data_IF_350032051711
#
_entry.id   IF_350032051711
#
_cell.length_a   1.000
_cell.length_b   1.000
_cell.length_c   1.000
_cell.angle_alpha   90.00
_cell.angle_beta   90.00
_cell.angle_gamma   90.00
#
_symmetry.space_group_name_H-M   'P 1'
#
loop_
_entity.id
_entity.type
_entity.pdbx_description
1 polymer ?
#
# COMPACT_ATOMS: atom_id res chain seq x y z
N UNK A 1 -13.17 -22.19 18.80
CA UNK A 1 -12.20 -20.85 18.56
C UNK A 1 -11.74 -20.76 17.20
N UNK A 2 -12.79 -19.77 16.23
CA UNK A 2 -12.16 -19.59 15.43
C UNK A 2 -10.90 -18.72 14.84
N UNK A 3 -9.86 -19.63 14.29
CA UNK A 3 -8.23 -18.45 14.18
C UNK A 3 -8.49 -17.81 13.42
N UNK A 4 -8.28 -16.94 14.09
CA UNK A 4 -8.00 -15.22 12.59
C UNK A 4 -6.63 -15.63 11.96
N UNK A 5 -7.00 -15.44 10.60
CA UNK A 5 -6.36 -15.87 9.96
C UNK A 5 -4.93 -14.35 9.05
N UNK A 6 -5.90 -13.84 9.30
CA UNK A 6 -5.22 -12.17 8.90
C UNK A 6 -5.41 -11.15 9.64
N UNK A 7 -4.82 -10.15 9.55
CA UNK A 7 -5.17 -8.77 10.55
C UNK A 7 -5.41 -7.78 9.99
N UNK A 8 -4.23 -6.16 10.21
CA UNK A 8 -5.33 -5.04 9.32
C UNK A 8 -4.39 -5.40 8.18
N UNK A 9 -4.84 -5.39 6.45
CA UNK A 9 -4.86 -4.65 5.71
C UNK A 9 -4.25 -3.10 5.00
N UNK A 10 -3.29 -2.71 4.34
CA UNK A 10 -3.59 -1.62 3.93
C UNK A 10 -2.74 -1.60 2.89
N UNK A 11 -2.74 0.17 2.22
CA UNK A 11 -1.80 0.59 1.22
C UNK A 11 -0.64 1.73 2.11
N UNK A 12 0.24 1.67 1.82
CA UNK A 12 1.34 2.81 2.55
C UNK A 12 1.92 2.79 1.10
N UNK A 13 2.34 4.37 1.26
CA UNK A 13 2.75 5.09 0.04
C UNK A 13 3.59 6.12 0.57
N UNK A 14 4.55 6.48 0.23
CA UNK A 14 6.05 7.02 1.35
C UNK A 14 6.59 8.16 0.47
N UNK A 15 6.77 9.43 0.81
CA UNK A 15 7.31 10.40 0.14
C UNK A 15 6.66 10.52 -1.10
N UNK A 16 5.50 11.13 -0.77
CA UNK A 16 4.22 11.44 -2.11
C UNK A 16 4.64 13.24 -2.50
N UNK A 17 5.46 12.98 -3.81
CA UNK A 17 6.06 14.08 -4.01
C UNK A 17 5.28 15.25 -4.31
N UNK A 18 3.90 14.74 -5.20
CA UNK A 18 2.89 15.90 -5.61
C UNK A 18 2.04 16.69 -4.85
N UNK A 19 2.06 15.46 -3.53
CA UNK A 19 1.67 16.55 -1.97
C UNK A 19 2.49 17.31 -1.26
N UNK A 20 2.16 18.91 -1.32
CA UNK A 20 2.51 19.46 -0.30
C UNK A 20 3.03 19.37 0.63
N UNK A 21 4.37 19.96 1.82
CA UNK A 21 4.69 19.63 3.29
C UNK A 21 3.49 19.95 4.09
N UNK A 22 3.66 21.40 4.02
CA UNK A 22 2.35 22.21 4.78
C UNK A 22 1.09 22.25 3.59
N UNK A 23 -0.01 21.71 4.65
CA UNK A 23 -1.46 21.79 3.53
C UNK A 23 -2.09 20.66 2.95
N UNK A 24 -0.68 19.93 3.46
CA UNK A 24 -0.90 18.19 3.05
C UNK A 24 -2.21 17.75 2.73
N UNK A 25 -2.67 17.43 4.22
CA UNK A 25 -4.29 17.07 4.37
C UNK A 25 -5.36 17.59 3.45
N UNK A 26 -5.04 18.79 3.32
CA UNK A 26 -6.26 19.27 2.61
C UNK A 26 -6.26 18.74 1.37
N UNK A 27 -4.92 19.14 0.76
CA UNK A 27 -4.57 18.57 -0.79
C UNK A 27 -5.31 16.81 -0.75
N UNK A 28 -4.87 16.20 0.42
CA UNK A 28 -4.92 14.81 -0.05
C UNK A 28 -7.13 14.86 -0.02
N UNK A 29 -7.36 15.62 1.28
CA UNK A 29 -8.69 15.17 1.37
C UNK A 29 -9.58 15.68 -0.16
N UNK A 30 -9.12 16.70 -0.92
CA UNK A 30 -9.76 17.36 -1.76
C UNK A 30 -9.53 16.42 -3.08
N UNK A 31 -8.11 15.22 -3.22
CA UNK A 31 -7.97 14.59 -3.92
C UNK A 31 -8.85 13.53 -3.83
N UNK A 32 -9.03 12.73 -2.75
CA UNK A 32 -9.74 11.42 -2.73
C UNK A 32 -11.21 11.79 -2.86
N UNK A 33 -12.16 13.45 -2.34
CA UNK A 33 -12.98 13.73 -2.81
C UNK A 33 -13.44 13.94 -4.39
N UNK A 34 -12.49 14.38 -4.99
CA UNK A 34 -12.64 14.53 -6.42
C UNK A 34 -12.65 13.26 -7.14
N UNK A 35 -11.95 12.74 -6.55
CA UNK A 35 -12.32 11.26 -7.15
C UNK A 35 -13.43 10.32 -7.08
N UNK A 36 -14.41 10.82 -6.05
CA UNK A 36 -15.15 10.34 -5.49
C UNK A 36 -15.66 9.57 -4.41
N UNK A 37 -14.15 9.94 -3.52
CA UNK A 37 -14.41 9.66 -2.12
C UNK A 37 -15.27 10.62 -1.00
N UNK A 38 -15.92 9.52 -0.08
CA UNK A 38 -16.55 10.06 0.90
C UNK A 38 -15.42 10.07 1.78
N UNK A 39 -15.94 11.25 3.28
CA UNK A 39 -15.03 10.67 4.46
C UNK A 39 -15.78 10.66 5.70
N UNK A 40 -15.83 9.73 6.70
CA UNK A 40 -17.37 9.41 7.11
C UNK A 40 -16.71 10.02 8.50
N UNK A 41 -17.40 10.48 9.39
CA UNK A 41 -17.34 10.60 11.08
C UNK A 41 -18.75 10.11 11.62
N UNK A 42 -18.38 9.59 12.87
CA UNK A 42 -19.25 8.45 13.33
C UNK A 42 -20.57 7.91 12.06
N UNK A 43 -19.96 7.39 11.29
CA UNK A 43 -20.76 6.46 10.02
C UNK A 43 -21.61 7.64 9.02
N UNK A 44 -21.43 9.05 9.43
CA UNK A 44 -22.21 9.76 8.48
C UNK A 44 -21.20 10.32 7.46
N UNK A 45 -21.80 10.88 6.77
CA UNK A 45 -20.99 11.76 5.86
C UNK A 45 -20.56 12.90 5.93
N UNK A 46 -19.28 12.79 6.95
CA UNK A 46 -18.37 14.30 7.15
C UNK A 46 -18.19 15.82 6.07
N UNK A 47 -18.54 16.00 5.62
CA UNK A 47 -17.96 17.21 4.64
C UNK A 47 -16.85 18.15 4.68
N UNK A 48 -16.90 17.96 6.50
CA UNK A 48 -15.53 18.66 7.21
C UNK A 48 -14.53 17.83 7.89
N UNK A 49 -14.15 16.97 6.59
CA UNK A 49 -13.06 16.02 7.63
C UNK A 49 -11.80 16.46 7.90
N UNK A 50 -11.52 18.14 7.02
CA UNK A 50 -10.81 18.84 6.72
C UNK A 50 -10.35 19.22 8.31
N UNK A 51 -11.45 19.35 9.62
CA UNK A 51 -11.37 19.90 10.73
C UNK A 51 -11.40 18.63 12.00
N UNK A 52 -12.26 18.11 11.41
CA UNK A 52 -12.63 16.93 13.04
C UNK A 52 -10.63 15.70 13.13
N UNK A 53 -10.64 15.81 12.33
CA UNK A 53 -9.19 14.71 12.75
C UNK A 53 -7.98 15.15 12.33
N UNK A 54 -7.60 16.46 12.57
CA UNK A 54 -5.98 16.84 12.22
C UNK A 54 -5.40 17.52 13.26
N UNK A 55 -3.86 16.86 13.31
CA UNK A 55 -2.83 17.46 14.30
C UNK A 55 -1.44 18.45 13.43
N UNK A 56 -0.72 18.63 14.45
CA UNK A 56 0.31 19.20 13.58
C UNK A 56 1.28 18.68 12.67
N UNK A 57 0.92 17.05 13.18
CA UNK A 57 1.30 16.04 11.95
C UNK A 57 1.15 15.83 10.93
N UNK A 58 0.12 15.88 11.05
CA UNK A 58 -1.08 15.13 9.47
C UNK A 58 -2.35 15.42 10.10
N UNK A 59 -2.96 14.08 8.87
CA UNK A 59 -4.17 13.38 9.21
C UNK A 59 -4.30 12.29 9.89
N UNK A 60 -5.23 12.16 11.29
CA UNK A 60 -5.57 11.01 11.64
C UNK A 60 -6.68 10.02 11.25
N UNK A 61 -6.10 8.29 10.94
CA UNK A 61 -6.63 7.62 10.15
C UNK A 61 -8.05 8.03 10.54
N UNK A 62 -8.92 8.41 9.48
CA UNK A 62 -10.01 8.51 9.35
C UNK A 62 -11.31 7.47 7.83
N UNK A 63 -12.49 6.97 8.41
CA UNK A 63 -13.09 6.00 7.81
C UNK A 63 -13.50 6.91 6.56
N UNK A 64 -13.35 6.19 5.21
CA UNK A 64 -13.49 6.76 3.97
C UNK A 64 -14.76 5.42 3.35
N UNK A 65 -15.27 6.23 2.21
CA UNK A 65 -16.24 5.45 1.42
C UNK A 65 -15.64 5.92 -0.25
N UNK A 66 -16.14 4.67 -1.05
CA UNK A 66 -15.29 4.88 -2.67
C UNK A 66 -16.35 3.64 -3.07
N UNK A 67 -16.49 3.92 -4.26
CA UNK A 67 -16.83 2.99 -4.76
C UNK A 67 -16.02 1.51 -5.17
N UNK A 68 -14.95 1.49 -5.09
CA UNK A 68 -14.03 0.84 -5.13
C UNK A 68 -14.08 -0.61 -4.13
N UNK A 69 -14.49 -0.16 -3.37
CA UNK A 69 -14.48 -0.57 -1.70
C UNK A 69 -16.14 -1.22 -1.03
N UNK A 70 -16.49 -1.59 -2.25
CA UNK A 70 -18.35 -2.35 -2.20
C UNK A 70 -18.13 -3.27 -1.17
N UNK A 71 -17.43 -3.84 -0.97
CA UNK A 71 -17.57 -5.39 -0.02
C UNK A 71 -17.53 -5.10 0.82
N UNK A 72 -17.91 -4.16 1.54
CA UNK A 72 -18.52 -3.37 3.49
C UNK A 72 -17.56 -3.57 3.88
N UNK A 73 -15.84 -3.42 3.56
CA UNK A 73 -14.77 -2.75 4.07
C UNK A 73 -15.42 -1.33 4.50
N UNK A 74 -14.13 -1.05 5.38
CA UNK A 74 -14.34 0.17 6.21
C UNK A 74 -12.68 0.87 5.98
N UNK A 75 -12.37 1.43 5.21
CA UNK A 75 -10.88 1.94 5.14
C UNK A 75 -10.94 2.81 5.86
N UNK A 76 -9.69 2.95 6.42
CA UNK A 76 -9.80 4.08 6.99
C UNK A 76 -8.12 4.98 6.31
N UNK A 77 -8.15 6.55 5.95
CA UNK A 77 -7.07 7.03 5.39
C UNK A 77 -6.16 7.83 6.91
N UNK A 78 -5.19 7.79 6.47
CA UNK A 78 -4.25 8.91 6.69
C UNK A 78 -2.90 9.48 6.66
N UNK A 79 -2.74 10.59 6.87
CA UNK A 79 -1.50 10.90 6.69
C UNK A 79 -0.34 11.35 7.35
N UNK A 80 1.01 11.68 7.20
CA UNK A 80 1.94 12.24 7.75
C UNK A 80 2.72 13.27 7.15
N UNK A 81 2.54 14.29 7.47
CA UNK A 81 3.32 15.64 6.80
C UNK A 81 3.84 16.00 6.56
N UNK A 82 4.83 15.28 7.52
CA UNK A 82 6.76 15.42 7.62
C UNK A 82 7.43 14.69 6.78
N UNK A 83 6.90 13.53 6.35
CA UNK A 83 7.32 12.35 5.42
C UNK A 83 6.23 12.79 4.41
N UNK A 84 5.33 12.84 3.72
CA UNK A 84 4.58 13.18 2.96
C UNK A 84 4.25 11.70 2.77
N UNK A 85 3.23 11.30 4.01
CA UNK A 85 3.02 9.23 3.46
C UNK A 85 1.62 9.29 3.76
N UNK A 86 1.21 8.60 2.42
CA UNK A 86 -0.18 8.42 2.47
C UNK A 86 -0.73 7.00 3.22
N UNK A 87 -2.05 6.59 3.78
CA UNK A 87 -2.00 5.13 4.36
C UNK A 87 -3.14 5.31 4.26
N UNK A 88 -4.00 3.69 3.75
CA UNK A 88 -5.34 3.48 3.43
C UNK A 88 -5.18 2.02 3.99
N UNK A 89 -6.40 1.73 5.43
CA UNK A 89 -6.15 0.48 5.78
C UNK A 89 -7.48 -0.04 6.61
N UNK A 90 -8.01 -1.41 6.25
CA UNK A 90 -9.43 -1.85 7.15
C UNK A 90 -8.46 -3.19 7.83
N UNK A 91 -9.33 -3.72 8.74
CA UNK A 91 -9.47 -4.83 9.34
C UNK A 91 -9.93 -6.07 8.23
N UNK A 92 -9.40 -7.18 7.92
CA UNK A 92 -9.60 -8.16 6.55
C UNK A 92 -9.67 -9.22 7.76
N UNK A 93 -9.86 -9.11 8.85
CA UNK A 93 -10.03 -10.67 9.88
C UNK A 93 -11.75 -11.47 9.42
N UNK A 94 -11.40 -11.56 8.39
CA UNK A 94 -12.92 -12.67 7.43
C UNK A 94 -12.33 -13.79 8.02
N UNK A 95 -14.21 -14.05 8.06
CA UNK A 95 -14.33 -15.82 8.15
C UNK A 95 -13.41 -16.98 6.79
N UNK A 96 -14.08 -16.11 6.03
CA UNK A 96 -14.01 -16.74 4.32
C UNK A 96 -12.47 -16.03 3.92
N UNK A 97 -11.95 -16.60 3.26
CA UNK A 97 -10.50 -16.15 2.50
C UNK A 97 -10.90 -15.23 0.95
N UNK A 98 -12.55 -16.11 0.65
CA UNK A 98 -12.89 -14.75 -0.82
C UNK A 98 -12.76 -13.26 -0.34
N UNK A 99 -13.65 -13.23 1.00
CA UNK A 99 -13.77 -11.57 0.77
C UNK A 99 -12.36 -11.02 1.74
N UNK A 100 -11.19 -11.50 1.83
CA UNK A 100 -9.87 -11.21 1.61
C UNK A 100 -9.64 -10.83 0.73
N UNK A 101 -9.65 -11.65 -0.82
CA UNK A 101 -9.13 -11.63 -1.73
C UNK A 101 -9.95 -10.38 -2.53
N UNK A 102 -11.53 -10.52 -2.38
CA UNK A 102 -12.10 -9.46 -3.30
C UNK A 102 -11.34 -7.77 -2.53
N UNK A 103 -11.01 -7.73 -1.20
CA UNK A 103 -10.81 -6.47 -0.63
C UNK A 103 -9.24 -6.43 -0.81
N UNK A 104 -8.36 -7.25 -0.87
CA UNK A 104 -7.00 -6.75 -1.01
C UNK A 104 -7.06 -6.03 -2.91
N UNK A 105 -7.99 -6.83 -3.32
CA UNK A 105 -7.63 -6.48 -4.58
C UNK A 105 -8.76 -5.02 -4.98
N UNK A 106 -9.62 -4.75 -4.15
CA UNK A 106 -10.17 -3.22 -3.75
C UNK A 106 -8.97 -2.44 -3.58
N UNK A 107 -8.28 -2.76 -2.79
CA UNK A 107 -7.36 -1.89 -2.03
C UNK A 107 -6.29 -1.75 -3.68
N UNK A 108 -5.78 -2.44 -4.35
CA UNK A 108 -5.09 -2.45 -5.27
C UNK A 108 -5.62 -1.33 -6.40
N UNK A 109 -6.84 -1.87 -6.88
CA UNK A 109 -7.50 -0.82 -7.72
C UNK A 109 -7.11 1.01 -7.09
N UNK A 110 -7.77 0.76 -6.00
CA UNK A 110 -7.89 2.12 -4.91
C UNK A 110 -6.50 2.72 -4.69
N UNK A 111 -5.21 2.15 -5.08
CA UNK A 111 -3.74 2.70 -5.00
C UNK A 111 -3.12 2.74 -6.23
N UNK A 112 -3.77 2.45 -7.37
CA UNK A 112 -3.78 2.67 -8.35
C UNK A 112 -4.59 3.82 -9.52
N UNK A 113 -5.53 4.02 -8.78
CA UNK A 113 -6.34 5.28 -8.84
C UNK A 113 -5.48 6.65 -8.63
N UNK A 114 -4.84 6.60 -6.87
CA UNK A 114 -4.42 7.40 -6.02
C UNK A 114 -2.80 8.00 -6.83
N UNK A 115 -2.22 6.69 -7.13
CA UNK A 115 -0.79 6.49 -7.06
C UNK A 115 -0.38 7.70 -8.31
N UNK A 116 -1.34 8.20 -9.72
CA UNK A 116 -0.41 9.03 -10.23
C UNK A 116 -0.75 10.34 -9.92
N UNK A 117 -1.69 10.46 -8.78
CA UNK A 117 -2.12 12.16 -8.43
C UNK A 117 -0.95 12.46 -6.51
N UNK A 118 -0.49 10.93 -6.20
CA UNK A 118 0.42 11.15 -5.44
C UNK A 118 1.80 11.51 -5.68
N UNK A 119 2.56 10.81 -6.72
CA UNK A 119 3.63 10.90 -6.81
C UNK A 119 4.38 10.17 -5.85
N UNK A 120 4.63 8.61 -5.67
CA UNK A 120 5.21 8.18 -4.24
C UNK A 120 6.72 8.05 -4.36
N UNK A 121 7.49 8.03 -3.77
CA UNK A 121 8.95 7.35 -4.25
C UNK A 121 8.80 5.75 -3.90
N UNK A 122 8.32 5.52 -2.99
CA UNK A 122 7.66 3.91 -3.01
C UNK A 122 6.35 3.57 -2.25
N UNK A 123 6.12 2.72 -2.36
CA UNK A 123 4.65 1.68 -1.84
C UNK A 123 4.67 0.40 -1.62
N UNK A 124 3.54 -0.22 -1.16
CA UNK A 124 3.29 -1.02 -1.07
C UNK A 124 1.78 -1.48 -0.70
N UNK A 125 1.38 -2.81 -0.77
CA UNK A 125 0.07 -3.09 -0.30
C UNK A 125 0.41 -4.66 0.46
N UNK A 126 0.10 -4.55 1.52
CA UNK A 126 0.39 -6.18 2.51
C UNK A 126 -0.51 -6.00 3.34
N UNK A 127 -0.54 -6.69 4.51
CA UNK A 127 -0.41 -6.67 6.04
C UNK A 127 0.44 -5.85 7.11
N UNK A 128 -0.45 -4.78 7.56
CA UNK A 128 0.37 -4.03 8.49
C UNK A 128 0.18 -4.39 9.37
N UNK A 129 1.85 -4.77 9.84
CA UNK A 129 2.73 -4.79 11.18
C UNK A 129 3.25 -3.81 11.81
N UNK A 130 3.23 -3.60 12.77
CA UNK A 130 4.14 -2.32 13.27
C UNK A 130 5.69 -2.03 13.54
N UNK A 131 6.27 -3.39 13.00
CA UNK A 131 7.46 -3.75 12.89
C UNK A 131 8.46 -3.46 11.68
N UNK A 132 8.16 -2.90 10.26
CA UNK A 132 8.28 -3.53 9.33
C UNK A 132 9.26 -2.46 8.68
N UNK A 133 9.06 -1.33 8.23
CA UNK A 133 9.62 -0.33 7.73
C UNK A 133 9.95 1.24 8.54
N UNK A 134 11.49 0.75 8.59
CA UNK A 134 12.20 1.86 9.04
C UNK A 134 11.51 3.05 8.33
N UNK A 135 11.21 4.06 9.03
CA UNK A 135 11.18 5.33 8.51
C UNK A 135 12.51 5.98 7.51
N UNK A 136 13.86 5.27 7.90
CA UNK A 136 14.79 6.13 7.03
C UNK A 136 15.24 5.21 6.15
N UNK A 137 14.37 3.93 5.72
CA UNK A 137 14.31 3.19 5.05
C UNK A 137 14.02 3.35 3.10
N UNK A 138 13.07 4.67 3.14
CA UNK A 138 13.35 4.96 1.86
C UNK A 138 13.48 6.19 1.37
N UNK A 139 13.80 7.38 2.49
CA UNK A 139 14.62 8.36 2.18
C UNK A 139 16.60 7.32 1.53
N UNK A 140 16.80 6.30 2.23
CA UNK A 140 17.36 5.80 1.72
C UNK A 140 17.98 4.94 0.23
N UNK A 141 16.34 4.92 -0.14
CA UNK A 141 16.05 3.92 -1.07
C UNK A 141 16.01 2.09 -0.82
N UNK A 142 15.93 2.12 0.30
CA UNK A 142 16.65 0.58 0.39
C UNK A 142 15.25 -0.34 0.30
N UNK A 143 15.59 -1.71 -0.28
CA UNK A 143 14.40 -2.58 -0.39
C UNK A 143 14.95 -3.50 0.54
N UNK A 144 14.17 -3.33 1.45
CA UNK A 144 13.87 -3.99 2.67
C UNK A 144 13.71 -5.32 2.69
N UNK A 145 12.52 -5.21 1.76
CA UNK A 145 10.99 -6.25 1.80
C UNK A 145 10.39 -5.96 0.33
N UNK A 146 10.08 -7.58 -0.26
CA UNK A 146 9.23 -7.49 -1.04
C UNK A 146 7.71 -8.15 -0.54
N UNK A 147 6.86 -6.64 -0.24
CA UNK A 147 5.29 -6.96 -0.29
C UNK A 147 4.89 -7.91 -1.82
N UNK A 148 3.11 -8.32 -0.98
CA UNK A 148 2.29 -8.89 -2.40
C UNK A 148 2.51 -7.83 -3.43
N UNK A 149 2.04 -6.44 -3.22
CA UNK A 149 2.21 -5.65 -4.15
C UNK A 149 2.59 -4.55 -3.95
N UNK A 150 4.16 -3.93 -5.03
CA UNK A 150 4.68 -3.02 -4.48
C UNK A 150 4.71 -1.96 -5.85
N UNK A 151 5.13 -0.42 -5.39
CA UNK A 151 4.61 0.53 -6.20
C UNK A 151 6.28 1.05 -6.16
N UNK A 152 7.05 0.60 -7.14
CA UNK A 152 8.41 1.21 -7.28
C UNK A 152 8.45 2.91 -8.07
N UNK A 153 8.31 4.05 -7.31
CA UNK A 153 8.03 5.03 -8.00
C UNK A 153 10.27 5.44 -8.26
N UNK A 154 9.92 6.48 -9.61
CA UNK A 154 10.88 6.91 -10.09
C UNK A 154 12.39 6.39 -9.36
N UNK A 155 12.80 7.50 -8.01
CA UNK A 155 13.72 7.19 -7.50
C UNK A 155 14.32 5.90 -7.72
N UNK A 156 13.35 4.67 -6.97
CA UNK A 156 13.86 3.24 -6.95
C UNK A 156 13.80 2.63 -8.15
N UNK A 157 13.53 3.31 -9.44
CA UNK A 157 13.55 2.86 -10.72
C UNK A 157 15.08 2.83 -11.53
N UNK A 158 15.37 4.36 -11.34
CA UNK A 158 16.55 5.30 -11.21
C UNK A 158 17.64 3.98 -10.76
N UNK A 159 17.71 4.01 -9.37
CA UNK A 159 18.56 3.18 -8.25
C UNK A 159 18.76 1.51 -8.78
N UNK A 160 17.82 1.10 -8.94
CA UNK A 160 17.32 -0.16 -9.29
C UNK A 160 17.58 -0.94 -10.90
N UNK A 161 16.93 -0.35 -11.64
CA UNK A 161 16.98 -0.31 -12.99
C UNK A 161 16.01 -0.28 -13.54
N UNK A 162 14.99 0.50 -14.62
CA UNK A 162 14.07 -0.44 -15.39
C UNK A 162 13.99 -1.51 -15.77
N UNK A 163 14.65 -2.08 -16.80
CA UNK A 163 14.61 -3.28 -16.86
C UNK A 163 14.69 -4.68 -16.11
N UNK A 164 15.41 -4.33 -14.83
CA UNK A 164 15.55 -5.10 -14.01
C UNK A 164 14.31 -5.40 -13.13
N UNK A 165 13.65 -4.00 -13.09
CA UNK A 165 12.21 -4.22 -12.31
C UNK A 165 11.31 -4.74 -12.97
N UNK A 166 11.11 -4.16 -14.70
CA UNK A 166 10.13 -4.57 -15.39
C UNK A 166 10.54 -6.52 -15.17
N UNK A 167 11.50 -6.72 -15.16
CA UNK A 167 11.80 -8.47 -15.45
C UNK A 167 11.37 -9.34 -14.63
N UNK A 168 11.21 -8.68 -13.09
CA UNK A 168 10.90 -9.31 -11.91
C UNK A 168 9.93 -10.48 -12.09
N UNK A 169 10.00 -11.74 -11.24
CA UNK A 169 9.24 -12.64 -11.70
C UNK A 169 7.97 -12.43 -10.68
N UNK A 170 7.18 -11.88 -11.26
CA UNK A 170 5.38 -12.01 -10.57
C UNK A 170 3.90 -11.79 -11.50
N UNK A 171 2.99 -12.34 -11.55
CA UNK A 171 1.83 -12.13 -11.89
C UNK A 171 1.44 -11.11 -12.71
N UNK A 172 1.83 -9.63 -12.26
CA UNK A 172 2.08 -8.07 -13.19
C UNK A 172 2.90 -7.77 -12.99
N UNK A 173 3.31 -6.98 -13.64
CA UNK A 173 4.65 -6.12 -13.61
C UNK A 173 4.63 -5.64 -14.76
N UNK A 174 3.94 -4.11 -14.78
CA UNK A 174 3.40 -3.00 -15.41
C UNK A 174 4.41 -1.56 -15.40
N UNK A 175 4.87 -0.64 -16.56
CA UNK A 175 5.47 0.48 -16.16
C UNK A 175 4.46 1.20 -15.93
N UNK A 176 4.35 2.50 -15.32
CA UNK A 176 3.50 3.81 -14.90
C UNK A 176 3.32 4.96 -15.46
N UNK A 177 2.98 5.63 -15.49
CA UNK A 177 3.00 7.06 -16.65
C UNK A 177 3.91 8.08 -15.47
N UNK A 178 4.46 7.80 -14.95
CA UNK A 178 5.38 8.26 -14.48
C UNK A 178 6.97 7.97 -14.58
N UNK A 179 7.14 6.84 -14.92
CA UNK A 179 8.20 6.29 -15.20
C UNK A 179 8.66 5.69 -13.85
N UNK A 180 7.68 5.25 -12.85
CA UNK A 180 7.63 3.92 -12.00
C UNK A 180 7.31 2.91 -12.37
N UNK A 181 6.86 1.66 -11.28
CA UNK A 181 6.41 0.35 -11.47
C UNK A 181 5.83 -0.39 -11.10
N UNK A 182 4.88 -0.58 -11.09
CA UNK A 182 3.64 -1.53 -10.47
C UNK A 182 4.59 -2.75 -10.64
N UNK A 183 4.67 -3.48 -9.56
CA UNK A 183 4.89 -5.11 -9.39
C UNK A 183 4.17 -6.02 -8.10
N UNK A 184 3.35 -6.99 -8.74
CA UNK A 184 2.22 -7.53 -7.57
C UNK A 184 2.96 -9.45 -7.61
N UNK A 185 2.93 -9.53 -7.09
CA UNK A 185 3.63 -11.41 -6.88
C UNK A 185 2.48 -12.40 -7.42
N UNK A 186 1.16 -12.04 -7.04
CA UNK A 186 -0.40 -12.85 -7.51
C UNK A 186 -1.49 -12.12 -7.09
N UNK A 187 -2.08 -12.54 -8.99
CA UNK A 187 -3.78 -12.15 -8.45
C UNK A 187 -4.59 -12.54 -6.74
N UNK A 188 -4.01 -13.54 -6.48
CA UNK A 188 -5.02 -14.03 -4.88
C UNK A 188 -3.48 -13.21 -3.85
N UNK A 189 -3.85 -12.63 -2.96
CA UNK A 189 -3.38 -12.33 -1.64
C UNK A 189 -3.32 -13.49 -1.16
N UNK A 190 -4.40 -14.44 -1.03
CA UNK A 190 -4.44 -15.66 0.08
C UNK A 190 -3.47 -16.91 -0.48
N UNK A 191 -3.46 -16.80 -1.57
CA UNK A 191 -2.70 -17.77 -2.78
C UNK A 191 -1.50 -17.15 -3.23
N UNK A 192 -0.74 -16.51 -2.38
CA UNK A 192 0.47 -15.53 -2.81
C UNK A 192 1.54 -16.15 -3.69
N UNK A 193 1.74 -17.81 -3.93
CA UNK A 193 2.67 -18.32 -4.04
C UNK A 193 2.51 -19.43 -5.62
N UNK A 194 0.72 -18.99 -5.41
CA UNK A 194 0.17 -20.47 -6.75
C UNK A 194 1.46 -19.62 -8.01
N UNK A 195 1.02 -18.70 -8.70
CA UNK A 195 1.97 -18.34 -9.44
C UNK A 195 3.44 -18.29 -9.75
N UNK A 196 4.18 -17.79 -8.56
CA UNK A 196 5.40 -17.58 -8.94
C UNK A 196 6.32 -18.80 -7.44
N UNK A 197 7.10 -19.08 -7.47
CA UNK A 197 8.09 -19.37 -5.89
C UNK A 197 8.55 -18.09 -5.36
N UNK A 198 8.66 -18.04 -4.13
CA UNK A 198 9.15 -17.43 -3.50
C UNK A 198 10.76 -17.29 -3.43
N UNK A 199 11.36 -18.71 -3.56
CA UNK A 199 12.92 -18.66 -3.61
C UNK A 199 13.34 -17.98 -4.73
N UNK A 200 12.11 -18.06 -6.27
CA UNK A 200 12.89 -17.34 -7.08
C UNK A 200 12.54 -16.02 -7.21
N UNK A 201 11.46 -15.48 -6.39
CA UNK A 201 11.32 -13.74 -6.28
C UNK A 201 12.72 -13.16 -5.48
N UNK A 202 12.76 -13.93 -4.49
CA UNK A 202 13.60 -13.90 -3.24
C UNK A 202 15.06 -13.56 -4.11
N UNK A 203 15.64 -14.83 -4.78
CA UNK A 203 16.69 -14.71 -5.23
C UNK A 203 16.70 -13.95 -6.28
N UNK A 204 16.01 -13.41 -7.19
CA UNK A 204 15.85 -12.56 -7.90
C UNK A 204 16.43 -10.83 -7.28
N UNK A 205 15.27 -10.51 -6.52
CA UNK A 205 15.82 -9.43 -5.60
C UNK A 205 17.13 -9.11 -5.23
N UNK A 206 17.77 -10.32 -4.53
CA UNK A 206 18.72 -10.72 -4.11
C UNK A 206 20.25 -9.83 -5.01
N UNK A 207 19.89 -10.10 -6.29
CA UNK A 207 20.65 -9.89 -6.98
C UNK A 207 21.34 -8.23 -6.81
N UNK A 208 20.07 -7.65 -6.48
CA UNK A 208 20.45 -6.11 -6.58
C UNK A 208 19.93 -5.44 -4.93
N UNK A 209 19.86 -6.03 -4.34
CA UNK A 209 19.44 -6.24 -2.50
C UNK A 209 19.71 -7.16 -2.25
N UNK A 210 21.03 -7.24 -1.56
CA UNK A 210 21.34 -8.51 -0.77
C UNK A 210 20.57 -9.22 0.45
N UNK A 211 20.09 -7.91 1.02
CA UNK A 211 19.19 -8.27 2.43
C UNK A 211 18.07 -8.56 2.37
N UNK A 212 17.23 -7.98 1.19
CA UNK A 212 16.14 -8.10 0.87
C UNK A 212 15.30 -9.50 1.33
N UNK A 213 14.27 -9.14 2.18
CA UNK A 213 13.43 -10.92 2.49
C UNK A 213 12.03 -10.20 1.92
N UNK A 214 11.39 -11.86 1.93
CA UNK A 214 9.90 -11.49 1.28
C UNK A 214 9.35 -11.16 2.64
N UNK A 215 8.13 -10.13 2.59
CA UNK A 215 7.29 -10.00 3.84
C UNK A 215 6.55 -10.88 4.69
N UNK A 216 5.66 -11.54 3.55
CA UNK A 216 4.85 -12.95 4.24
C UNK A 216 5.77 -14.42 4.50
N UNK A 217 6.83 -14.87 3.74
CA UNK A 217 7.71 -15.97 4.07
C UNK A 217 8.32 -15.39 5.60
N UNK A 218 8.27 -14.25 6.47
CA UNK A 218 8.27 -14.10 8.21
C UNK A 218 6.99 -14.05 8.56
N UNK A 219 5.69 -13.87 8.49
CA UNK A 219 4.56 -14.31 8.93
C UNK A 219 3.97 -15.59 8.65
N UNK A 220 4.08 -16.64 7.72
CA UNK A 220 3.91 -17.97 7.79
C UNK A 220 4.13 -18.76 8.40
N UNK A 221 5.10 -18.87 9.40
CA UNK A 221 5.80 -19.44 10.25
C UNK A 221 4.85 -19.21 11.81
N UNK A 222 3.69 -18.14 11.92
CA UNK A 222 2.84 -18.31 12.89
C UNK A 222 1.65 -18.46 12.70
N UNK A 223 1.68 -19.90 11.30
CA UNK A 223 -0.07 -19.66 10.52
C UNK A 223 0.28 -21.30 10.58
N UNK A 224 1.36 -21.87 11.27
CA UNK A 224 1.67 -23.38 11.34
C UNK A 224 0.89 -23.90 13.16
#
# INVERSE_FOLDING_TARGET
MTRRIFGMFGIKLYHCTKLPQQGGTEALVDLVQGLGGTFLYARKPDPDARQANRDEHGLWPTEIRHELFAGGERPSLGFVQDTRSVSVGCDISFVDPRWVDATTSSFLRFAELIYPHLGPAYGWLDEVGERLYRGQDVPARKLAYIFWANFFGPPYVEKYGRDFLLGAPGWRVEELSDGGILYVISPSFVKLWEVVKPKQVLHYFQQVAPKVRLYRWVSDKFLE
#
